data_IF_103628918140
#
_entry.id   IF_103628918140
#
_cell.length_a   1.000
_cell.length_b   1.000
_cell.length_c   1.000
_cell.angle_alpha   90.00
_cell.angle_beta   90.00
_cell.angle_gamma   90.00
#
_symmetry.space_group_name_H-M   'P 1'
#
loop_
_entity.id
_entity.type
_entity.pdbx_description
1 polymer ?
#
# COMPACT_ATOMS: atom_id res chain seq x y z
N UNK A 1 22.46 35.20 15.97
CA UNK A 1 22.63 34.31 14.80
C UNK A 1 21.49 33.57 14.61
N UNK A 2 20.33 33.87 13.77
CA UNK A 2 19.63 32.90 13.44
C UNK A 2 19.68 31.50 13.60
N UNK A 3 18.83 30.70 14.31
CA UNK A 3 18.64 29.34 14.14
C UNK A 3 18.08 28.38 13.05
N UNK A 4 18.73 27.40 12.86
CA UNK A 4 18.54 26.82 11.88
C UNK A 4 16.89 26.52 11.58
N UNK A 5 16.40 26.95 10.27
CA UNK A 5 15.09 27.20 9.98
C UNK A 5 14.62 25.28 9.78
N UNK A 6 13.89 24.98 11.07
CA UNK A 6 13.62 23.95 10.83
C UNK A 6 12.90 23.42 9.42
N UNK A 7 13.38 22.54 8.73
CA UNK A 7 12.60 21.93 7.45
C UNK A 7 11.35 21.65 7.64
N UNK A 8 10.79 22.60 6.96
CA UNK A 8 9.14 22.82 7.08
C UNK A 8 8.54 21.31 6.74
N UNK A 9 8.48 20.40 7.28
CA UNK A 9 7.81 19.24 7.51
C UNK A 9 6.80 19.10 6.20
N UNK A 10 6.97 19.06 5.16
CA UNK A 10 5.51 19.35 4.24
C UNK A 10 4.65 17.72 4.63
N UNK A 11 3.88 17.74 5.42
CA UNK A 11 2.57 17.10 5.81
C UNK A 11 1.83 16.92 4.10
N UNK A 12 1.93 15.81 3.93
CA UNK A 12 1.22 16.04 2.27
C UNK A 12 -0.51 14.63 3.35
N UNK A 13 -1.46 15.03 2.29
CA UNK A 13 -2.27 13.73 2.91
C UNK A 13 -2.06 12.87 2.01
N UNK A 14 -2.02 11.65 2.75
CA UNK A 14 -1.78 10.13 2.05
C UNK A 14 -2.81 9.26 2.22
N UNK A 15 -3.65 8.74 1.24
CA UNK A 15 -4.94 8.07 1.06
C UNK A 15 -4.11 6.50 1.01
N UNK A 16 -4.17 5.59 2.25
CA UNK A 16 -3.62 4.71 2.71
C UNK A 16 -5.01 3.13 2.00
N UNK A 17 -4.22 2.38 1.51
CA UNK A 17 -4.93 1.17 1.42
C UNK A 17 -4.16 -0.42 1.94
N UNK A 18 -5.10 -0.85 2.89
CA UNK A 18 -3.73 -1.67 3.68
C UNK A 18 -4.68 -3.32 3.82
N UNK A 19 -3.94 -4.18 3.25
CA UNK A 19 -4.32 -5.13 2.48
C UNK A 19 -3.60 -6.21 3.34
N UNK A 20 -3.96 -7.05 3.87
CA UNK A 20 -3.78 -8.38 4.70
C UNK A 20 -4.00 -9.83 4.64
N UNK A 21 -3.45 -11.12 4.56
CA UNK A 21 -4.12 -12.34 4.18
C UNK A 21 -4.45 -12.80 4.88
N UNK A 22 -5.99 -13.53 4.92
CA UNK A 22 -6.40 -13.98 6.39
C UNK A 22 -6.27 -15.04 6.40
N UNK A 23 -5.39 -15.70 7.80
CA UNK A 23 -4.87 -16.68 8.33
C UNK A 23 -3.75 -17.47 7.46
N UNK A 24 -2.55 -16.32 6.85
CA UNK A 24 -1.42 -16.31 6.22
C UNK A 24 -0.64 -17.35 7.26
N UNK A 25 -0.57 -17.04 8.65
CA UNK A 25 0.49 -17.32 9.37
C UNK A 25 0.03 -18.98 9.63
N UNK A 26 -0.92 -19.55 9.09
CA UNK A 26 -1.46 -20.85 9.21
C UNK A 26 -0.87 -21.61 8.17
N UNK A 27 -0.53 -20.90 7.10
CA UNK A 27 -0.01 -21.86 5.70
C UNK A 27 1.17 -22.18 5.72
N UNK A 28 1.75 -23.00 4.93
CA UNK A 28 2.55 -23.69 5.23
C UNK A 28 3.88 -22.15 4.16
N UNK A 29 5.17 -22.64 3.78
CA UNK A 29 6.10 -21.89 3.81
C UNK A 29 5.86 -21.55 2.03
N UNK A 30 5.42 -22.65 1.67
CA UNK A 30 5.55 -22.59 -0.38
C UNK A 30 4.13 -21.93 -0.01
N UNK A 31 3.24 -22.59 0.54
CA UNK A 31 2.01 -21.29 0.17
C UNK A 31 2.14 -20.12 0.34
N UNK A 32 2.57 -19.75 1.33
CA UNK A 32 2.63 -18.39 1.86
C UNK A 32 3.49 -17.70 0.42
N UNK A 33 4.33 -17.98 -0.07
CA UNK A 33 5.10 -17.71 -0.96
C UNK A 33 4.40 -17.83 -1.98
N UNK A 34 3.54 -18.77 -2.55
CA UNK A 34 2.57 -18.49 -3.54
C UNK A 34 1.44 -17.24 -3.42
N UNK A 35 0.85 -17.17 -1.97
CA UNK A 35 -0.14 -16.54 -1.65
C UNK A 35 0.16 -14.54 -1.83
N UNK A 36 1.45 -14.89 -1.38
CA UNK A 36 2.01 -13.49 -1.39
C UNK A 36 1.99 -13.23 -3.24
N UNK A 37 2.87 -13.84 -4.45
CA UNK A 37 3.29 -13.85 -5.15
C UNK A 37 1.62 -13.74 -6.07
N UNK A 38 0.80 -14.47 -5.41
CA UNK A 38 -0.54 -13.87 -6.52
C UNK A 38 -1.23 -12.40 -6.16
N UNK A 39 -1.46 -12.17 -4.56
CA UNK A 39 -1.72 -10.68 -3.81
C UNK A 39 -0.84 -9.81 -5.12
N UNK A 40 0.56 -9.79 -5.19
CA UNK A 40 1.11 -8.74 -5.77
C UNK A 40 0.99 -9.08 -7.06
N UNK A 41 0.84 -9.81 -7.61
CA UNK A 41 -0.06 -9.82 -9.34
C UNK A 41 -1.40 -8.92 -9.47
N UNK A 42 -2.22 -9.77 -8.40
CA UNK A 42 -3.47 -8.69 -8.54
C UNK A 42 -3.83 -7.44 -8.28
N UNK A 43 -2.53 -6.85 -7.25
CA UNK A 43 -2.96 -5.30 -7.14
C UNK A 43 -1.64 -4.70 -7.79
N UNK A 44 -0.87 -5.29 -8.74
CA UNK A 44 -0.13 -4.93 -9.84
C UNK A 44 -1.08 -4.48 -11.11
N UNK A 45 -2.20 -5.26 -10.86
CA UNK A 45 -3.04 -5.27 -12.21
C UNK A 45 -3.95 -4.36 -11.90
N UNK A 46 -4.29 -3.81 -11.14
CA UNK A 46 -5.10 -2.70 -10.58
C UNK A 46 -4.89 -1.59 -11.71
N UNK A 47 -6.28 -0.99 -11.95
CA UNK A 47 -5.90 0.53 -12.95
C UNK A 47 -5.35 1.56 -12.14
N UNK A 48 -6.01 1.87 -10.86
CA UNK A 48 -5.75 2.61 -9.81
C UNK A 48 -4.07 2.68 -9.27
N UNK A 49 -3.44 1.47 -8.99
CA UNK A 49 -2.22 1.46 -8.97
C UNK A 49 -1.52 1.69 -10.25
N UNK A 50 -1.70 1.49 -11.17
CA UNK A 50 -1.17 1.50 -12.50
C UNK A 50 -0.92 2.93 -12.79
N UNK A 51 -1.87 4.09 -12.28
CA UNK A 51 -2.45 5.11 -12.64
C UNK A 51 -1.08 5.75 -11.75
N UNK A 52 -1.62 5.49 -10.25
CA UNK A 52 -0.82 6.33 -9.29
C UNK A 52 0.69 5.96 -9.75
N UNK A 53 1.16 4.62 -9.76
CA UNK A 53 2.37 4.48 -10.09
C UNK A 53 3.11 4.93 -11.41
N UNK A 54 2.61 5.59 -12.40
CA UNK A 54 2.94 6.07 -13.75
C UNK A 54 2.59 7.62 -13.44
N UNK A 55 2.15 7.85 -12.47
CA UNK A 55 2.46 9.40 -12.00
C UNK A 55 3.27 9.75 -11.08
N UNK A 56 4.37 8.38 -10.46
CA UNK A 56 5.11 8.87 -9.26
C UNK A 56 4.44 8.79 -7.91
N UNK A 57 3.03 8.81 -7.71
CA UNK A 57 2.40 9.05 -6.52
C UNK A 57 1.77 8.02 -5.69
N UNK A 58 2.31 6.54 -6.10
CA UNK A 58 1.98 5.77 -5.00
C UNK A 58 3.20 4.96 -4.73
N UNK A 59 3.72 5.24 -3.06
CA UNK A 59 4.20 4.16 -2.33
C UNK A 59 3.56 2.71 -2.17
N UNK A 60 4.77 1.97 -2.02
CA UNK A 60 4.32 0.67 -1.57
C UNK A 60 5.07 0.24 -0.61
N UNK A 61 4.28 -0.65 0.73
CA UNK A 61 4.90 -0.26 2.01
C UNK A 61 4.61 -1.83 2.33
N UNK A 62 5.40 -2.81 1.84
CA UNK A 62 5.11 -4.46 1.89
C UNK A 62 5.10 -4.49 3.67
N UNK A 63 4.28 -5.32 4.20
CA UNK A 63 4.19 -6.06 5.83
C UNK A 63 4.23 -7.47 5.13
N UNK A 64 4.78 -7.96 5.83
CA UNK A 64 5.11 -9.77 6.14
C UNK A 64 3.95 -10.22 4.95
N UNK A 65 3.06 -10.37 5.78
CA UNK A 65 1.74 -10.93 4.84
C UNK A 65 0.26 -10.35 4.11
N UNK A 66 1.01 -8.88 3.53
CA UNK A 66 0.46 -8.04 2.77
C UNK A 66 1.10 -6.72 2.40
N UNK A 67 0.47 -5.56 2.20
CA UNK A 67 1.36 -4.75 2.48
C UNK A 67 -0.04 -3.04 2.68
N UNK A 68 0.87 -2.20 2.57
CA UNK A 68 -0.05 -0.73 3.00
C UNK A 68 0.44 -0.06 0.90
N UNK A 69 -0.32 -0.08 0.42
CA UNK A 69 -0.67 1.17 -0.70
C UNK A 69 -0.98 2.54 -0.66
N UNK A 70 0.13 3.40 -0.34
CA UNK A 70 0.04 5.03 -0.12
C UNK A 70 -0.39 5.50 -1.30
N UNK A 71 -1.18 6.39 -1.38
CA UNK A 71 -1.96 7.15 -2.93
C UNK A 71 -1.96 8.50 -2.53
N UNK A 72 -1.29 9.18 -3.30
CA UNK A 72 -0.83 10.86 -3.46
C UNK A 72 -1.66 11.51 -4.16
N UNK A 73 -2.53 11.12 -4.76
CA UNK A 73 -3.22 11.25 -6.35
C UNK A 73 -5.08 11.90 -5.96
N UNK A 74 -5.32 11.00 -5.51
CA UNK A 74 -6.92 11.53 -4.92
C UNK A 74 -7.10 10.38 -3.79
N UNK A 75 -8.56 10.48 -2.74
CA UNK A 75 -8.92 10.11 -1.79
C UNK A 75 -10.08 9.06 -2.41
N UNK A 76 -10.17 9.07 -3.56
CA UNK A 76 -10.85 7.33 -4.03
C UNK A 76 -9.98 6.56 -4.53
N UNK A 77 -8.69 6.76 -4.59
CA UNK A 77 -8.08 5.71 -5.52
C UNK A 77 -7.84 4.29 -4.21
N UNK A 78 -7.64 4.81 -3.06
CA UNK A 78 -7.38 3.16 -2.22
C UNK A 78 -9.27 2.62 -2.26
N UNK A 79 -10.31 3.24 -2.25
CA UNK A 79 -11.55 2.26 -2.49
C UNK A 79 -11.66 1.83 -3.92
N UNK A 80 -10.97 2.77 -4.51
CA UNK A 80 -11.46 2.00 -6.15
C UNK A 80 -10.25 0.85 -6.07
N UNK A 81 -9.26 0.85 -5.91
CA UNK A 81 -8.14 0.30 -5.76
C UNK A 81 -8.47 -1.48 -5.28
N UNK A 82 -9.32 -1.44 -4.22
CA UNK A 82 -10.07 -2.24 -3.34
C UNK A 82 -10.79 -2.76 -3.72
N UNK A 83 -12.09 -1.92 -4.48
CA UNK A 83 -12.72 -3.06 -5.22
C UNK A 83 -12.61 -3.71 -6.75
N UNK A 84 -11.45 -3.01 -7.39
CA UNK A 84 -10.80 -3.85 -8.50
C UNK A 84 -9.63 -5.37 -7.47
N UNK A 85 -9.23 -4.89 -6.93
CA UNK A 85 -8.72 -6.43 -6.04
C UNK A 85 -10.06 -7.24 -6.14
N UNK A 86 -10.95 -6.31 -5.08
CA UNK A 86 -12.16 -7.51 -4.70
C UNK A 86 -12.70 -8.36 -5.83
N UNK A 87 -12.98 -7.78 -7.11
CA UNK A 87 -13.52 -7.90 -8.40
C UNK A 87 -12.53 -9.35 -9.18
N UNK A 88 -11.15 -9.31 -9.07
CA UNK A 88 -10.15 -10.16 -8.92
C UNK A 88 -10.18 -11.48 -7.93
N UNK A 89 -10.43 -11.12 -7.39
CA UNK A 89 -10.67 -12.52 -5.91
C UNK A 89 -11.78 -13.02 -6.06
N UNK A 90 -12.34 -12.51 -6.79
CA UNK A 90 -13.99 -13.67 -7.20
C UNK A 90 -13.01 -14.91 -8.55
N UNK A 91 -12.37 -14.58 -8.44
CA UNK A 91 -11.24 -15.69 -9.61
C UNK A 91 -10.33 -16.41 -8.82
N UNK A 92 -9.76 -16.01 -7.94
CA UNK A 92 -8.98 -16.86 -7.10
C UNK A 92 -9.35 -16.81 -5.15
N UNK A 93 -10.75 -17.49 -5.22
CA UNK A 93 -11.02 -18.63 -3.68
C UNK A 93 -10.21 -18.71 -3.21
N UNK A 94 -8.70 -19.42 -3.66
CA UNK A 94 -7.95 -19.42 -2.73
C UNK A 94 -6.97 -18.37 -1.53
N UNK A 95 -7.59 -16.94 -1.58
CA UNK A 95 -6.87 -16.14 -1.38
C UNK A 95 -8.12 -15.32 -0.64
N UNK A 96 -7.96 -15.11 0.54
CA UNK A 96 -8.78 -14.02 1.26
C UNK A 96 -7.99 -12.92 1.68
N UNK A 97 -8.41 -12.33 1.16
CA UNK A 97 -8.17 -10.93 1.88
C UNK A 97 -8.76 -10.30 2.95
N UNK A 98 -8.23 -9.19 4.09
CA UNK A 98 -8.91 -8.33 4.88
C UNK A 98 -8.28 -6.81 4.30
N UNK A 99 -8.66 -5.64 4.12
CA UNK A 99 -8.54 -4.32 3.56
C UNK A 99 -9.46 -3.32 4.30
N UNK A 100 -8.34 -2.11 4.64
CA UNK A 100 -8.73 -1.19 5.31
C UNK A 100 -8.48 -0.12 4.36
N UNK A 101 -8.98 1.16 4.80
CA UNK A 101 -8.62 2.30 3.98
C UNK A 101 -8.58 3.24 5.33
N UNK A 102 -8.04 4.37 5.11
CA UNK A 102 -7.40 5.27 6.29
C UNK A 102 -6.81 6.55 5.02
N UNK A 103 -6.98 7.80 6.18
CA UNK A 103 -6.72 9.00 4.87
C UNK A 103 -6.23 10.23 5.98
N UNK A 104 -4.85 10.36 6.23
CA UNK A 104 -4.41 11.25 7.25
C UNK A 104 -2.79 11.82 6.79
N UNK A 105 -2.60 12.81 7.39
CA UNK A 105 -1.38 13.71 7.53
C UNK A 105 -0.15 12.60 7.04
N UNK A 106 0.62 12.33 6.39
CA UNK A 106 2.03 11.23 6.63
C UNK A 106 2.82 12.14 6.27
N UNK A 107 3.65 11.77 6.33
CA UNK A 107 5.51 12.45 6.06
C UNK A 107 6.30 11.52 5.46
N UNK A 108 6.59 12.16 4.48
CA UNK A 108 7.62 11.24 3.53
C UNK A 108 9.09 10.95 3.99
N UNK A 109 9.44 10.16 4.35
CA UNK A 109 10.74 9.62 4.82
C UNK A 109 11.71 8.82 4.14
N UNK A 110 12.64 8.91 3.81
CA UNK A 110 13.63 8.26 3.33
C UNK A 110 14.06 6.56 4.07
N UNK A 111 13.56 5.94 4.07
CA UNK A 111 14.08 4.64 5.11
C UNK A 111 15.76 4.54 5.20
N UNK A 112 16.12 3.41 5.29
CA UNK A 112 17.25 3.24 5.75
C UNK A 112 18.15 2.22 4.37
N UNK A 113 17.52 2.03 3.69
CA UNK A 113 17.75 1.80 1.96
C UNK A 113 17.92 2.08 0.62
N UNK A 114 17.63 3.99 1.53
CA UNK A 114 17.27 5.06 0.92
C UNK A 114 15.72 4.72 -0.43
N UNK A 115 14.52 4.30 0.05
CA UNK A 115 13.56 3.95 -0.10
C UNK A 115 12.60 5.05 0.22
N UNK A 116 11.62 5.11 -0.68
CA UNK A 116 10.78 6.24 -0.30
C UNK A 116 9.65 5.22 0.71
N UNK A 117 9.42 5.97 2.03
CA UNK A 117 8.81 5.51 3.41
C UNK A 117 8.01 6.63 3.76
N UNK A 118 6.92 6.09 4.68
CA UNK A 118 5.82 6.75 5.27
C UNK A 118 5.88 6.52 6.81
N UNK A 119 6.03 8.31 7.47
CA UNK A 119 5.76 8.28 8.79
C UNK A 119 4.63 8.93 8.62
N UNK A 120 2.92 7.89 9.58
CA UNK A 120 2.42 8.76 10.19
C UNK A 120 2.29 9.59 11.34
N UNK A 121 1.52 10.20 11.44
CA UNK A 121 1.40 11.29 12.68
C UNK A 121 0.29 11.07 13.71
#
# INVERSE_FOLDING_TARGET
MPAKSDLDVRLEIGHVLFIDIVGYSKLLINEQSEQIQKLKQIVRGTEQFRIAEAEGKLLRLPTGDGGALVFRNSPESPVLCALEISKALKNHPELRLRMGIHSGPVNEITDLNEQANIAGA
#
